data_IF_768770127929
#
_entry.id   IF_768770127929
#
_cell.length_a   1.000
_cell.length_b   1.000
_cell.length_c   1.000
_cell.angle_alpha   90.00
_cell.angle_beta   90.00
_cell.angle_gamma   90.00
#
_symmetry.space_group_name_H-M   'P 1'
#
loop_
_entity.id
_entity.type
_entity.pdbx_description
1 polymer ?
#
# COMPACT_ATOMS: atom_id res chain seq x y z
N UNK A 1 -5.14 -41.95 33.29
CA UNK A 1 -5.74 -40.87 32.60
C UNK A 1 -5.64 -41.23 31.13
N UNK A 2 -7.10 -41.96 30.85
CA UNK A 2 -7.59 -42.37 29.50
C UNK A 2 -7.72 -40.71 28.43
N UNK A 3 -6.34 -40.38 27.91
CA UNK A 3 -7.25 -39.92 27.40
C UNK A 3 -7.76 -40.09 26.18
N UNK A 4 -9.05 -40.16 25.56
CA UNK A 4 -9.94 -40.82 24.66
C UNK A 4 -9.68 -40.29 23.49
N UNK A 5 -8.85 -39.84 23.07
CA UNK A 5 -8.41 -39.75 21.76
C UNK A 5 -7.34 -40.22 21.14
N UNK A 6 -7.58 -41.99 20.79
CA UNK A 6 -6.57 -42.08 19.96
C UNK A 6 -4.99 -41.96 20.29
N UNK A 7 -4.95 -41.36 21.05
CA UNK A 7 -3.05 -41.51 21.46
C UNK A 7 -2.62 -39.67 20.92
N UNK A 8 -3.50 -38.98 20.70
CA UNK A 8 -3.14 -37.70 20.42
C UNK A 8 -4.03 -36.34 21.55
N UNK A 9 -3.58 -36.30 22.81
CA UNK A 9 -4.48 -35.21 23.46
C UNK A 9 -4.64 -34.19 22.61
N UNK A 10 -5.99 -33.82 22.59
CA UNK A 10 -5.97 -32.20 21.52
C UNK A 10 -6.38 -31.21 22.76
N UNK A 11 -5.86 -29.90 22.28
CA UNK A 11 -5.59 -28.45 22.70
C UNK A 11 -6.56 -28.37 23.82
N UNK A 12 -8.09 -28.94 23.28
CA UNK A 12 -9.37 -28.79 23.62
C UNK A 12 -9.51 -29.74 24.86
N UNK A 13 -9.16 -31.53 24.75
CA UNK A 13 -9.47 -31.78 26.02
C UNK A 13 -8.94 -31.44 27.18
N UNK A 14 -7.61 -30.83 27.21
CA UNK A 14 -7.00 -29.69 28.08
C UNK A 14 -7.71 -28.35 28.72
N UNK A 15 -8.64 -28.45 28.03
CA UNK A 15 -9.36 -27.09 28.60
C UNK A 15 -10.44 -27.24 28.71
N UNK A 16 -10.77 -28.70 28.38
CA UNK A 16 -12.67 -28.72 28.70
C UNK A 16 -12.32 -29.16 29.84
N UNK A 17 -11.06 -30.06 30.37
CA UNK A 17 -10.76 -30.47 31.65
C UNK A 17 -11.99 -31.63 31.63
N UNK A 18 -12.31 -32.67 30.72
CA UNK A 18 -13.30 -34.07 30.85
C UNK A 18 -12.61 -34.98 31.98
N UNK A 19 -13.21 -35.29 32.51
CA UNK A 19 -13.42 -36.17 33.80
C UNK A 19 -14.14 -37.91 33.47
N UNK A 20 -14.00 -38.22 33.44
CA UNK A 20 -14.78 -39.64 34.14
C UNK A 20 -15.81 -39.83 34.69
N UNK A 21 -16.47 -39.19 35.22
CA UNK A 21 -18.09 -38.58 36.48
C UNK A 21 -19.10 -38.45 35.55
N UNK A 22 -19.39 -38.67 34.23
CA UNK A 22 -20.48 -38.51 33.57
C UNK A 22 -20.59 -36.72 33.27
N UNK A 23 -19.95 -35.99 33.48
CA UNK A 23 -19.80 -34.19 32.85
C UNK A 23 -20.15 -34.30 31.47
N UNK A 24 -21.22 -33.32 31.35
CA UNK A 24 -21.82 -33.30 29.55
C UNK A 24 -20.78 -31.77 29.46
N UNK A 25 -20.47 -32.02 28.66
CA UNK A 25 -19.62 -31.10 27.72
C UNK A 25 -20.55 -29.96 26.76
N UNK A 26 -20.35 -28.73 26.55
CA UNK A 26 -21.18 -28.52 25.68
C UNK A 26 -20.37 -28.68 23.91
N UNK A 27 -21.37 -28.63 23.32
CA UNK A 27 -20.78 -28.91 21.76
C UNK A 27 -18.87 -28.25 21.12
N UNK A 28 -18.40 -28.91 21.17
CA UNK A 28 -16.94 -28.54 20.53
C UNK A 28 -16.93 -27.90 19.14
N UNK A 29 -16.82 -26.28 19.36
CA UNK A 29 -16.74 -25.67 18.17
C UNK A 29 -15.30 -25.77 18.19
N UNK A 30 -14.99 -25.82 16.45
CA UNK A 30 -13.93 -25.87 16.32
C UNK A 30 -13.42 -24.35 16.20
N UNK A 31 -13.01 -23.78 16.67
CA UNK A 31 -12.23 -22.11 16.32
C UNK A 31 -11.02 -22.19 15.50
N UNK A 32 -10.71 -21.27 14.57
CA UNK A 32 -9.68 -20.97 13.87
C UNK A 32 -8.88 -19.80 14.75
N UNK A 33 -7.83 -19.82 14.87
CA UNK A 33 -6.65 -18.85 14.92
C UNK A 33 -6.61 -17.56 13.56
N UNK A 34 -7.88 -17.31 12.98
CA UNK A 34 -7.61 -16.31 12.07
C UNK A 34 -7.36 -14.95 12.53
N UNK A 35 -6.37 -14.55 11.91
CA UNK A 35 -5.67 -13.39 12.42
C UNK A 35 -5.21 -12.18 10.92
N UNK A 36 -5.36 -11.54 10.99
CA UNK A 36 -5.63 -10.56 9.93
C UNK A 36 -4.06 -10.67 9.82
N UNK A 37 -3.40 -10.42 8.46
CA UNK A 37 -1.88 -10.05 8.25
C UNK A 37 -1.39 -8.89 9.04
N UNK A 38 -0.34 -9.27 9.06
CA UNK A 38 0.13 -8.13 9.97
C UNK A 38 1.91 -7.75 9.26
N UNK A 39 1.96 -6.39 9.48
CA UNK A 39 3.25 -5.91 8.53
C UNK A 39 3.55 -4.52 9.54
N UNK A 40 5.15 -4.47 9.12
CA UNK A 40 5.74 -3.83 10.01
C UNK A 40 6.69 -3.09 9.06
N UNK A 41 7.00 -1.52 8.72
CA UNK A 41 7.68 -0.92 7.73
C UNK A 41 8.80 -0.72 7.82
N UNK A 42 9.55 -1.37 7.33
CA UNK A 42 11.28 -1.43 7.79
C UNK A 42 12.14 -0.51 6.71
N UNK A 43 11.20 0.10 6.12
CA UNK A 43 12.22 1.39 4.87
C UNK A 43 10.83 2.31 4.42
N UNK A 44 11.17 3.58 4.79
CA UNK A 44 9.94 4.32 4.30
C UNK A 44 11.02 5.76 4.19
N UNK A 45 11.17 6.09 2.58
CA UNK A 45 11.62 7.40 2.08
C UNK A 45 11.24 8.08 0.78
N UNK A 46 11.79 9.12 0.48
CA UNK A 46 11.82 9.87 -0.99
C UNK A 46 13.09 9.59 -1.50
N UNK A 47 12.70 9.26 -2.89
CA UNK A 47 13.21 8.99 -4.07
C UNK A 47 12.89 10.24 -5.23
N UNK A 48 13.90 11.48 -5.10
CA UNK A 48 13.10 12.41 -6.47
C UNK A 48 12.28 12.58 -6.06
N UNK A 49 10.45 12.63 -7.08
CA UNK A 49 9.28 12.69 -7.27
C UNK A 49 8.49 11.65 -6.66
N UNK A 50 8.98 10.65 -6.43
CA UNK A 50 8.10 9.08 -5.60
C UNK A 50 8.72 8.82 -4.31
N UNK A 51 7.50 8.69 -3.64
CA UNK A 51 7.92 7.94 -1.85
C UNK A 51 7.49 6.43 -2.05
N UNK A 52 8.87 6.02 -1.14
CA UNK A 52 9.06 4.13 -1.27
C UNK A 52 8.94 3.71 -0.27
N UNK A 53 8.14 2.80 -0.06
CA UNK A 53 7.81 1.93 1.05
C UNK A 53 7.93 0.62 1.34
N UNK A 54 8.80 0.33 1.86
CA UNK A 54 8.91 -1.43 2.41
C UNK A 54 8.64 -2.06 3.39
N UNK A 55 8.08 -2.98 3.39
CA UNK A 55 7.34 -3.74 4.58
C UNK A 55 7.29 -5.08 4.79
N UNK A 56 7.89 -5.69 6.04
CA UNK A 56 7.79 -6.98 6.24
C UNK A 56 6.33 -7.35 6.49
N UNK A 57 6.21 -8.64 6.20
CA UNK A 57 4.97 -9.37 6.45
C UNK A 57 5.64 -10.17 7.48
N UNK A 58 5.05 -10.25 8.82
CA UNK A 58 5.18 -11.03 9.92
C UNK A 58 4.52 -12.03 9.54
N UNK A 59 2.79 -11.49 9.63
CA UNK A 59 2.16 -12.62 9.63
C UNK A 59 1.39 -13.12 8.59
N UNK A 60 1.16 -13.91 7.83
CA UNK A 60 0.26 -14.18 6.74
C UNK A 60 -0.78 -14.81 7.11
N UNK A 61 -2.12 -14.59 6.96
CA UNK A 61 -3.18 -15.45 7.55
C UNK A 61 -3.13 -16.57 6.42
N UNK A 62 -3.92 -17.81 6.75
CA UNK A 62 -3.88 -19.18 6.09
C UNK A 62 -4.37 -19.33 5.10
N UNK A 63 -4.85 -17.58 4.49
CA UNK A 63 -5.50 -17.71 3.03
C UNK A 63 -4.66 -17.26 2.00
N UNK A 64 -4.76 -17.41 0.86
CA UNK A 64 -4.12 -16.68 -0.11
C UNK A 64 -4.11 -15.21 -0.33
N UNK A 65 -2.99 -14.53 -0.68
CA UNK A 65 -2.80 -12.90 -1.12
C UNK A 65 -4.15 -12.58 -2.32
N UNK A 66 -4.44 -11.99 -1.75
CA UNK A 66 -5.24 -11.29 -2.58
C UNK A 66 -5.23 -10.29 -3.37
N UNK A 67 -4.78 -9.14 -2.85
CA UNK A 67 -4.46 -8.00 -2.53
C UNK A 67 -3.20 -7.51 -1.73
N UNK A 68 -1.84 -6.38 -2.25
CA UNK A 68 -0.92 -6.02 -1.25
C UNK A 68 -0.44 -5.01 -2.00
N UNK A 69 -0.24 -4.00 -1.16
CA UNK A 69 0.45 -2.56 -1.77
C UNK A 69 0.18 -1.31 -0.30
N UNK A 70 0.31 -0.18 -0.68
CA UNK A 70 0.14 0.84 0.28
C UNK A 70 -1.25 1.41 -0.50
N UNK A 71 -2.04 2.47 0.54
CA UNK A 71 -2.84 3.06 0.80
C UNK A 71 -2.55 4.54 1.61
N UNK A 72 -2.99 5.52 0.38
CA UNK A 72 -2.53 7.02 0.97
C UNK A 72 -3.58 7.88 1.02
N UNK A 73 -3.54 8.96 1.69
CA UNK A 73 -4.30 10.50 1.29
C UNK A 73 -3.60 11.91 1.85
N UNK A 74 -4.13 12.39 1.50
CA UNK A 74 -3.75 14.01 2.30
C UNK A 74 -4.39 14.20 3.21
N UNK A 75 -5.70 14.11 3.18
CA UNK A 75 -7.06 14.43 4.20
C UNK A 75 -7.66 13.71 5.04
N UNK A 76 -7.37 11.90 5.25
CA UNK A 76 -7.26 11.35 6.41
C UNK A 76 -6.50 10.55 6.87
N UNK A 77 -5.75 10.44 8.21
CA UNK A 77 -4.89 10.65 8.90
C UNK A 77 -4.39 9.10 8.76
N UNK A 78 -6.05 8.28 8.64
CA UNK A 78 -5.87 6.69 8.72
C UNK A 78 -6.20 6.04 7.34
N UNK A 79 -5.70 6.28 6.63
CA UNK A 79 -6.26 5.81 5.28
C UNK A 79 -6.21 4.14 5.11
N UNK A 80 -7.34 4.02 4.30
CA UNK A 80 -8.12 1.99 4.06
C UNK A 80 -7.78 1.84 2.48
N UNK A 81 -7.89 0.44 2.17
CA UNK A 81 -8.00 0.59 0.99
C UNK A 81 -9.07 0.89 -0.05
N UNK A 82 -10.02 1.67 0.72
CA UNK A 82 -10.91 2.54 0.00
C UNK A 82 -10.50 4.08 -0.09
N UNK A 83 -9.56 4.50 0.38
CA UNK A 83 -8.58 5.31 -0.16
C UNK A 83 -8.30 5.34 -1.50
N UNK A 84 -7.02 6.05 -1.87
CA UNK A 84 -6.27 6.05 -3.03
C UNK A 84 -4.95 5.44 -2.66
N UNK A 85 -4.96 4.35 -3.52
CA UNK A 85 -4.02 2.81 -3.37
C UNK A 85 -3.24 2.70 -4.28
N UNK A 86 -1.60 1.89 -4.04
CA UNK A 86 -1.10 1.71 -5.13
C UNK A 86 -0.19 0.50 -4.95
N UNK A 87 -1.08 -0.67 -5.90
CA UNK A 87 -0.47 -2.41 -5.77
C UNK A 87 1.72 -2.51 -5.13
N UNK A 88 1.66 -3.34 -4.65
CA UNK A 88 2.97 -3.69 -4.33
C UNK A 88 3.77 -4.58 -5.51
N UNK A 89 4.88 -3.82 -6.10
CA UNK A 89 5.60 -4.52 -7.49
C UNK A 89 5.46 -5.73 -7.00
N UNK A 90 5.68 -6.80 -7.82
CA UNK A 90 5.71 -8.13 -8.08
C UNK A 90 7.48 -8.36 -8.00
N UNK A 91 7.93 -8.73 -6.50
CA UNK A 91 8.97 -9.04 -6.65
C UNK A 91 9.09 -10.37 -6.97
N UNK A 92 10.07 -11.00 -8.06
CA UNK A 92 10.35 -12.31 -8.32
C UNK A 92 10.84 -12.81 -7.61
N UNK A 93 11.60 -11.94 -6.62
CA UNK A 93 11.92 -13.31 -4.86
C UNK A 93 11.35 -13.96 -4.23
N UNK A 94 11.32 -15.56 -4.49
CA UNK A 94 10.73 -16.42 -4.04
C UNK A 94 10.09 -15.66 -2.35
N UNK A 95 10.63 -15.05 -1.66
CA UNK A 95 10.77 -14.56 -0.58
C UNK A 95 9.33 -13.58 -0.25
N UNK A 96 8.18 -14.17 0.24
CA UNK A 96 6.99 -13.26 0.11
C UNK A 96 7.14 -12.43 1.75
N UNK A 97 8.34 -12.43 2.29
CA UNK A 97 8.34 -11.62 3.47
C UNK A 97 8.15 -10.15 3.52
N UNK A 98 8.36 -9.55 2.31
CA UNK A 98 8.47 -8.13 2.23
C UNK A 98 7.63 -7.66 0.85
N UNK A 99 7.00 -6.62 1.08
CA UNK A 99 6.21 -5.75 0.16
C UNK A 99 7.13 -4.47 -0.38
N UNK A 100 7.18 -4.15 -1.26
CA UNK A 100 7.82 -2.90 -1.76
C UNK A 100 6.84 -2.27 -2.58
N UNK A 101 6.59 -0.89 -2.18
CA UNK A 101 5.44 0.21 -3.25
C UNK A 101 6.39 1.23 -3.10
N UNK A 102 6.14 1.96 -4.77
CA UNK A 102 6.25 3.34 -5.15
C UNK A 102 5.27 3.76 -5.51
N UNK A 103 5.00 5.17 -5.00
CA UNK A 103 3.79 6.36 -5.22
C UNK A 103 4.46 7.10 -5.57
N UNK A 104 3.87 7.18 -7.08
CA UNK A 104 4.16 8.79 -7.65
C UNK A 104 2.86 9.20 -7.59
N UNK A 105 3.18 10.52 -9.41
CA UNK A 105 2.20 11.56 -9.05
C UNK A 105 1.72 12.16 -7.56
N UNK A 106 2.26 12.16 -6.58
CA UNK A 106 2.13 12.79 -5.53
C UNK A 106 2.25 14.56 -5.61
N UNK A 107 1.04 15.20 -5.09
CA UNK A 107 1.25 16.85 -4.98
C UNK A 107 2.22 17.55 -4.45
N UNK A 108 2.78 18.36 -4.89
CA UNK A 108 3.94 19.09 -4.17
C UNK A 108 3.17 19.59 -2.65
N UNK A 109 4.29 20.00 -1.71
CA UNK A 109 3.77 21.10 -0.90
C UNK A 109 2.70 20.51 -0.23
N UNK A 110 2.74 18.97 -0.05
CA UNK A 110 1.41 18.50 0.30
C UNK A 110 1.82 17.38 1.38
N UNK A 111 1.02 17.11 2.44
CA UNK A 111 1.27 16.47 3.66
C UNK A 111 0.15 15.25 2.87
N UNK A 112 1.24 14.07 3.21
CA UNK A 112 0.51 12.92 3.23
C UNK A 112 0.17 12.03 4.43
N UNK A 113 -0.81 10.51 4.34
CA UNK A 113 -0.41 9.77 5.27
C UNK A 113 -0.42 8.44 4.32
N UNK A 114 0.38 7.83 4.77
CA UNK A 114 0.80 6.28 4.12
C UNK A 114 1.06 5.13 5.04
N UNK A 115 0.16 3.95 4.56
CA UNK A 115 0.63 2.50 5.01
C UNK A 115 0.36 1.52 4.50
N UNK A 116 1.01 0.56 4.75
CA UNK A 116 1.16 -0.92 3.87
C UNK A 116 -0.19 -1.57 4.11
N UNK A 117 -0.87 -2.39 3.13
CA UNK A 117 -1.83 -3.24 3.40
C UNK A 117 -1.63 -4.53 2.58
N UNK A 118 -2.16 -5.74 3.17
CA UNK A 118 -2.00 -6.74 2.68
C UNK A 118 -3.21 -7.36 2.99
N UNK A 119 -4.63 -7.85 1.96
CA UNK A 119 -5.94 -8.49 2.02
C UNK A 119 -6.08 -9.89 1.43
N UNK A 120 -5.87 -10.62 1.97
CA UNK A 120 -6.40 -12.46 2.13
C UNK A 120 -7.89 -12.09 2.46
N UNK A 121 -8.02 -13.73 1.41
CA UNK A 121 -9.23 -14.38 2.45
C UNK A 121 -9.62 -14.09 3.71
N UNK A 122 -9.25 -13.96 4.85
CA UNK A 122 -9.71 -13.54 6.50
C UNK A 122 -9.73 -12.15 6.24
N UNK A 123 -9.49 -10.85 5.25
CA UNK A 123 -9.93 -9.56 5.50
C UNK A 123 -8.29 -9.16 5.12
N UNK A 124 -8.51 -7.85 5.38
CA UNK A 124 -7.07 -6.67 5.15
C UNK A 124 -6.31 -6.06 6.59
N UNK A 125 -5.70 -6.87 6.63
CA UNK A 125 -4.13 -6.42 7.29
C UNK A 125 -3.40 -4.80 7.25
N UNK A 126 -3.09 -4.14 7.93
CA UNK A 126 -2.56 -3.28 7.88
C UNK A 126 -1.54 -2.65 8.69
N UNK A 127 -0.29 -1.83 8.00
CA UNK A 127 0.81 -1.45 8.64
C UNK A 127 0.63 -0.16 9.31
N UNK A 128 1.80 0.27 10.01
CA UNK A 128 1.73 1.56 10.55
C UNK A 128 1.62 2.45 9.85
N UNK A 129 1.24 3.99 10.08
CA UNK A 129 0.89 4.93 9.42
C UNK A 129 2.47 5.79 9.26
N UNK A 130 3.07 6.01 8.00
CA UNK A 130 3.99 6.57 7.84
C UNK A 130 3.52 8.19 7.60
N UNK A 131 3.73 9.31 8.06
CA UNK A 131 3.15 10.70 7.35
C UNK A 131 4.75 11.51 6.65
N UNK A 132 4.65 12.24 5.71
CA UNK A 132 5.60 12.77 5.36
C UNK A 132 4.74 13.67 4.35
N UNK A 133 5.61 14.99 3.67
CA UNK A 133 5.17 15.81 3.03
C UNK A 133 6.14 16.35 1.95
N UNK A 134 5.68 16.36 0.54
CA UNK A 134 6.13 16.37 -0.13
C UNK A 134 6.81 17.95 -0.45
N UNK A 135 8.12 17.87 -1.43
CA UNK A 135 8.81 19.13 -1.31
C UNK A 135 8.17 20.14 -2.34
N UNK A 136 8.28 21.05 -2.02
CA UNK A 136 7.59 22.31 -3.00
C UNK A 136 8.05 22.39 -4.39
N UNK A 137 6.94 22.13 -5.38
CA UNK A 137 7.58 21.79 -6.64
C UNK A 137 8.61 23.32 -7.06
N UNK A 138 9.04 23.56 -7.94
CA UNK A 138 9.55 23.84 -9.28
C UNK A 138 8.83 24.97 -9.50
N UNK A 139 8.64 26.19 -10.20
CA UNK A 139 7.62 26.69 -11.51
C UNK A 139 8.18 26.08 -12.50
N UNK A 140 7.25 25.46 -13.69
CA UNK A 140 7.51 25.23 -14.84
C UNK A 140 8.22 26.12 -15.52
N UNK A 141 9.56 25.89 -16.23
CA UNK A 141 10.53 26.39 -16.54
C UNK A 141 10.18 26.61 -18.46
N UNK A 142 10.08 27.64 -18.93
CA UNK A 142 10.18 27.79 -20.77
C UNK A 142 11.72 27.76 -20.68
N UNK A 143 12.44 26.58 -21.58
CA UNK A 143 13.54 26.09 -21.69
C UNK A 143 14.17 26.98 -23.33
N UNK A 144 13.16 26.51 -23.64
CA UNK A 144 13.47 26.89 -25.23
C UNK A 144 12.25 27.25 -26.03
N UNK A 145 12.07 28.09 -26.66
CA UNK A 145 11.17 28.60 -27.57
C UNK A 145 11.89 28.83 -28.60
N UNK A 146 11.15 28.66 -29.98
CA UNK A 146 11.57 29.02 -31.07
C UNK A 146 9.69 29.53 -32.37
N UNK A 147 9.83 29.90 -33.50
CA UNK A 147 8.86 30.57 -34.17
C UNK A 147 9.59 30.12 -35.50
N UNK A 148 8.80 29.58 -36.77
CA UNK A 148 8.97 29.87 -37.69
C UNK A 148 8.12 29.97 -38.71
N UNK A 149 8.10 30.46 -39.35
CA UNK A 149 6.98 31.69 -40.28
C UNK A 149 7.29 30.55 -41.43
N UNK A 150 5.99 29.71 -42.21
CA UNK A 150 6.28 29.14 -43.14
C UNK A 150 5.53 29.87 -44.32
N UNK A 151 5.94 29.16 -45.48
CA UNK A 151 6.01 30.08 -46.98
C UNK A 151 4.14 30.25 -47.50
N UNK A 152 3.17 29.19 -46.88
CA UNK A 152 2.04 29.44 -46.80
C UNK A 152 1.42 30.73 -45.46
N UNK A 153 2.13 31.48 -44.75
CA UNK A 153 1.08 32.46 -43.63
C UNK A 153 1.10 31.90 -42.53
N UNK A 154 1.20 30.41 -42.14
CA UNK A 154 1.42 29.78 -41.49
C UNK A 154 2.36 30.51 -40.17
N UNK A 155 2.00 29.90 -38.97
CA UNK A 155 3.23 30.47 -37.91
C UNK A 155 3.29 28.90 -37.15
N UNK A 156 4.46 28.54 -36.92
CA UNK A 156 4.42 27.38 -36.21
C UNK A 156 5.73 28.05 -34.40
N UNK A 157 5.13 27.90 -33.84
CA UNK A 157 5.77 28.10 -32.13
C UNK A 157 6.10 26.75 -31.42
N UNK A 158 7.17 26.60 -31.23
CA UNK A 158 7.80 25.25 -30.52
C UNK A 158 8.31 26.24 -29.21
N UNK A 159 7.88 25.50 -27.65
CA UNK A 159 8.09 25.64 -26.63
C UNK A 159 8.62 24.01 -26.90
N UNK A 160 9.91 24.30 -25.40
CA UNK A 160 10.43 23.08 -24.35
C UNK A 160 10.00 23.83 -23.03
N UNK A 161 9.64 22.82 -22.03
CA UNK A 161 9.46 23.17 -20.85
C UNK A 161 9.66 22.09 -19.90
N UNK A 162 10.66 22.45 -18.95
CA UNK A 162 11.25 21.53 -17.55
C UNK A 162 9.48 21.70 -16.55
N UNK A 163 8.73 21.10 -15.95
CA UNK A 163 7.81 20.49 -15.28
C UNK A 163 8.27 19.82 -13.97
N UNK A 164 8.18 20.08 -12.77
CA UNK A 164 8.47 19.26 -11.97
C UNK A 164 7.16 18.68 -11.17
N UNK A 165 6.57 17.86 -10.63
CA UNK A 165 5.42 17.46 -9.92
C UNK A 165 4.23 18.24 -10.24
N UNK A 166 4.23 19.50 -10.98
CA UNK A 166 2.70 20.12 -11.05
C UNK A 166 2.30 19.50 -12.48
N UNK A 167 0.94 19.43 -12.77
CA UNK A 167 0.03 18.57 -13.25
C UNK A 167 -0.18 20.06 -14.65
N UNK A 168 -0.10 19.66 -15.47
CA UNK A 168 -0.64 21.20 -16.47
C UNK A 168 -1.56 20.84 -16.66
N UNK A 169 -2.19 22.10 -16.33
CA UNK A 169 -4.07 21.78 -16.73
C UNK A 169 -4.23 22.89 -17.90
N UNK A 170 -3.52 23.93 -18.02
CA UNK A 170 -3.36 24.76 -19.88
C UNK A 170 -2.59 25.17 -20.05
N UNK A 171 -2.07 24.83 -21.42
CA UNK A 171 -0.88 25.50 -22.49
C UNK A 171 -1.72 25.77 -23.53
N UNK A 172 -0.42 27.66 -23.96
CA UNK A 172 -1.26 27.81 -25.08
C UNK A 172 0.05 29.22 -25.37
N UNK A 173 -0.12 29.90 -26.13
CA UNK A 173 0.29 31.02 -27.07
C UNK A 173 -0.99 32.33 -26.80
N UNK A 174 0.01 33.29 -26.51
CA UNK A 174 -0.66 34.54 -26.26
C UNK A 174 -0.42 35.62 -27.30
N UNK A 175 -0.89 36.18 -28.21
CA UNK A 175 -0.63 37.07 -29.41
C UNK A 175 -1.15 38.90 -29.27
N UNK A 176 -0.05 39.44 -29.10
CA UNK A 176 -0.45 41.09 -28.77
C UNK A 176 -0.04 41.36 -29.95
#
# INVERSE_FOLDING_TARGET
>A
YNYGYNGRPGLLDHVLGGNTRGERYSEVKPFRLSGLPRLVVHDAHFTGYSFYLSAEVRFKSNGGIIEQGACYSSTKRIPTVDDQKTLARETRNYDYSFLEVEVTDLLPNTHYYIRPYLTTEEGTGYGPVVEFTTEPGTEPIIDYFTMYIDTDRSVNLYATFYIDNYQITHYGYSLS
#
